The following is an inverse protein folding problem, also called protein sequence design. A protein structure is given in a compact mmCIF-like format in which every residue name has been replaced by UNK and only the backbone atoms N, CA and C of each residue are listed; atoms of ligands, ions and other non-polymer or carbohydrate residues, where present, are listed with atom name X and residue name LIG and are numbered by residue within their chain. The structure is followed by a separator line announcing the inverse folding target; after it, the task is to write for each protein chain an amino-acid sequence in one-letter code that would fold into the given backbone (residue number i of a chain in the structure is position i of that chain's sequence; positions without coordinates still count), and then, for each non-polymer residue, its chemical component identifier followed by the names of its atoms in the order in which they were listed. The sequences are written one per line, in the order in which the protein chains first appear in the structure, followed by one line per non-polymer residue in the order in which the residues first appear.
data_IF_145837991168
#
_entry.id   IF_145837991168
#
_cell.length_a   1.000
_cell.length_b   1.000
_cell.length_c   1.000
_cell.angle_alpha   90.00
_cell.angle_beta   90.00
_cell.angle_gamma   90.00
#
_symmetry.space_group_name_H-M   'P 1'
#
loop_
_entity.id
_entity.type
_entity.pdbx_description
1 polymer ?
#
# COMPACT_ATOMS: atom_id res chain seq x y z
N UNK A 1 14.20 10.01 8.17
CA UNK A 1 13.25 10.61 6.56
C UNK A 1 14.00 9.88 5.42
N UNK A 2 15.42 9.80 4.97
CA UNK A 2 15.78 9.33 3.70
C UNK A 2 15.42 7.37 3.79
N UNK A 3 16.01 7.14 4.89
CA UNK A 3 15.29 5.40 4.76
C UNK A 3 14.28 5.42 4.19
N UNK A 4 13.09 6.17 5.06
CA UNK A 4 11.68 5.78 4.89
C UNK A 4 11.05 5.83 3.45
N UNK A 5 11.66 7.24 2.96
CA UNK A 5 11.41 7.13 1.43
C UNK A 5 11.40 6.49 0.39
N UNK A 6 13.14 5.84 1.09
CA UNK A 6 13.88 4.74 -0.15
C UNK A 6 12.88 3.23 0.39
N UNK A 7 12.27 2.89 1.52
CA UNK A 7 11.79 1.86 1.98
C UNK A 7 10.38 1.90 0.94
N UNK A 8 9.91 3.04 1.10
CA UNK A 8 8.27 3.42 0.11
C UNK A 8 8.96 3.30 -1.35
N UNK A 9 9.73 4.26 -1.93
CA UNK A 9 10.31 3.80 -3.58
C UNK A 9 10.26 1.90 -3.45
N UNK A 10 10.87 1.60 -2.93
CA UNK A 10 11.30 0.00 -2.72
C UNK A 10 10.06 -0.80 -3.04
N UNK A 11 9.07 -0.71 -1.78
CA UNK A 11 7.51 -1.07 -1.55
C UNK A 11 7.06 -0.70 -3.08
N UNK A 12 7.15 0.34 -3.59
CA UNK A 12 6.27 0.41 -5.19
C UNK A 12 6.76 0.12 -6.16
N UNK A 13 8.56 0.04 -6.03
CA UNK A 13 9.07 -1.09 -7.41
C UNK A 13 8.84 -2.43 -6.93
N UNK A 14 8.73 -3.05 -5.92
CA UNK A 14 7.87 -4.79 -5.69
C UNK A 14 6.33 -4.89 -6.26
N UNK A 15 5.79 -3.69 -6.19
CA UNK A 15 4.14 -3.45 -6.65
C UNK A 15 4.26 -3.39 -8.30
N UNK A 16 4.77 -2.47 -8.69
CA UNK A 16 5.00 -2.44 -10.23
C UNK A 16 5.41 -3.70 -10.84
N UNK A 17 6.35 -4.45 -10.19
CA UNK A 17 7.09 -5.73 -11.02
C UNK A 17 5.71 -6.87 -10.55
N UNK A 18 4.59 -6.83 -9.25
CA UNK A 18 3.74 -7.89 -9.45
C UNK A 18 2.89 -7.74 -10.43
N UNK A 19 2.62 -6.04 -10.84
CA UNK A 19 1.33 -6.23 -11.45
C UNK A 19 1.82 -6.01 -13.10
N UNK A 20 3.31 -6.48 -13.52
CA UNK A 20 4.13 -6.29 -14.92
C UNK A 20 4.10 -7.65 -15.14
N UNK A 21 4.30 -8.90 -13.89
CA UNK A 21 4.22 -10.11 -14.29
C UNK A 21 3.60 -10.73 -14.49
N UNK A 22 2.65 -10.00 -14.73
CA UNK A 22 0.77 -11.28 -15.28
C UNK A 22 0.78 -10.28 -16.32
N UNK A 23 0.48 -11.27 -17.65
CA UNK A 23 -0.45 -10.95 -18.90
C UNK A 23 -1.62 -10.81 -18.49
N UNK A 24 -2.14 -9.65 -19.22
CA UNK A 24 -4.05 -9.18 -19.01
C UNK A 24 -4.57 -10.25 -19.37
N UNK A 25 -4.12 -11.47 -20.09
CA UNK A 25 -5.70 -12.09 -20.53
C UNK A 25 -5.70 -13.42 -19.35
N UNK A 26 -4.45 -13.18 -18.38
CA UNK A 26 -5.24 -14.21 -17.44
C UNK A 26 -5.39 -13.17 -15.72
N UNK A 27 -5.67 -11.51 -16.32
CA UNK A 27 -5.96 -10.60 -14.66
C UNK A 27 -6.09 -9.16 -15.96
N UNK A 28 -7.45 -9.08 -16.38
CA UNK A 28 -8.45 -8.50 -16.90
C UNK A 28 -8.48 -6.39 -16.30
N UNK A 29 -7.50 -6.52 -14.76
CA UNK A 29 -7.19 -5.41 -14.47
C UNK A 29 -5.68 -4.89 -13.90
N UNK A 30 -4.91 -5.75 -14.73
CA UNK A 30 -3.56 -5.61 -14.35
C UNK A 30 -3.40 -3.50 -15.25
N UNK A 31 -3.95 -3.78 -16.36
CA UNK A 31 -3.58 -3.03 -17.54
C UNK A 31 -4.20 -1.57 -16.39
N UNK A 32 -5.24 -1.05 -16.05
CA UNK A 32 -5.98 -0.31 -14.93
C UNK A 32 -5.24 -0.11 -13.86
N UNK A 33 -4.29 -1.21 -13.09
CA UNK A 33 -3.61 -0.82 -11.94
C UNK A 33 -2.30 -0.58 -12.39
N UNK A 34 -1.69 -0.69 -13.58
CA UNK A 34 -0.38 0.12 -13.96
C UNK A 34 -0.64 1.20 -14.49
N UNK A 35 -1.94 1.51 -15.05
CA UNK A 35 -2.23 3.20 -15.74
C UNK A 35 -1.83 3.77 -13.93
N UNK A 36 -2.96 3.24 -13.07
CA UNK A 36 -2.97 4.14 -11.95
C UNK A 36 -1.90 4.43 -11.29
N UNK A 37 -1.15 2.96 -10.82
CA UNK A 37 0.28 3.30 -10.03
C UNK A 37 1.34 4.08 -10.89
N UNK A 38 1.45 4.35 -11.99
CA UNK A 38 2.01 5.33 -13.05
C UNK A 38 1.60 6.56 -12.85
N UNK A 39 0.17 7.26 -12.73
CA UNK A 39 -0.42 8.11 -12.45
C UNK A 39 0.11 8.63 -11.48
N UNK A 40 0.00 7.87 -9.99
CA UNK A 40 -0.17 8.06 -8.65
C UNK A 40 2.00 8.53 -8.68
N UNK A 41 2.60 7.72 -9.25
CA UNK A 41 4.85 7.90 -8.99
C UNK A 41 4.72 9.20 -9.86
N UNK A 42 3.89 9.49 -10.76
CA UNK A 42 4.26 11.04 -11.29
C UNK A 42 4.14 12.10 -10.52
N UNK A 43 3.03 11.61 -9.45
CA UNK A 43 2.83 12.92 -8.33
C UNK A 43 3.65 13.17 -7.53
N UNK A 44 4.88 12.12 -7.24
CA UNK A 44 5.27 11.52 -6.28
C UNK A 44 5.15 11.03 -5.00
N UNK A 45 3.98 10.56 -4.96
CA UNK A 45 3.14 9.69 -3.77
C UNK A 45 4.49 8.20 -3.29
N UNK A 46 5.50 7.92 -4.49
CA UNK A 46 5.62 6.76 -4.04
C UNK A 46 7.25 7.39 -2.75
N UNK A 47 7.19 8.30 -2.63
CA UNK A 47 8.16 8.84 -1.41
C UNK A 47 7.39 8.96 0.20
N UNK A 48 6.29 9.17 -0.01
CA UNK A 48 5.08 9.23 0.97
C UNK A 48 4.54 8.23 1.15
N UNK A 49 3.77 7.48 0.27
CA UNK A 49 3.03 6.29 0.33
C UNK A 49 3.58 4.85 0.88
N UNK A 50 3.87 4.46 1.44
CA UNK A 50 4.31 2.95 1.28
C UNK A 50 2.92 1.57 0.24
N UNK A 51 3.62 0.99 -0.55
CA UNK A 51 2.56 0.26 -1.46
C UNK A 51 2.97 -1.21 -0.92
N UNK A 52 1.33 -2.08 -0.30
CA UNK A 52 2.08 -3.05 0.00
C UNK A 52 0.72 -3.84 -1.07
N UNK A 53 0.63 -5.11 -1.25
CA UNK A 53 -0.25 -5.49 -2.03
C UNK A 53 -0.57 -6.93 -0.72
N UNK A 54 -1.99 -7.31 -1.43
CA UNK A 54 -2.48 -8.75 -1.26
C UNK A 54 -2.61 -9.72 -2.41
N UNK A 55 -3.11 -10.72 -2.90
CA UNK A 55 -4.05 -11.83 -3.70
C UNK A 55 -4.53 -10.88 -4.26
N UNK A 56 -5.45 -9.87 -3.87
CA UNK A 56 -6.92 -9.26 -3.88
C UNK A 56 -7.27 -7.78 -4.57
N UNK A 57 -5.81 -7.27 -4.00
CA UNK A 57 -5.80 -5.78 -3.66
C UNK A 57 -4.50 -5.09 -3.44
N UNK A 58 -4.39 -3.82 -4.24
CA UNK A 58 -3.39 -2.92 -3.64
C UNK A 58 -3.48 -1.59 -2.83
N UNK A 59 -2.67 -1.67 -1.67
CA UNK A 59 -2.43 -0.99 -0.57
C UNK A 59 -1.51 -0.12 -0.24
N UNK A 60 -2.46 0.84 0.12
CA UNK A 60 -1.79 2.17 0.44
C UNK A 60 -1.93 3.14 2.22
N UNK A 61 -0.68 3.32 2.46
CA UNK A 61 -0.70 3.27 4.08
C UNK A 61 0.73 4.22 4.46
N UNK A 62 1.08 5.27 5.59
CA UNK A 62 1.71 5.57 5.98
C UNK A 62 2.24 5.12 6.95
N UNK A 63 2.42 3.39 7.09
CA UNK A 63 3.13 2.27 8.10
C UNK A 63 4.20 2.38 6.98
N UNK A 64 5.26 2.44 7.95
CA UNK A 64 6.84 1.40 7.58
C UNK A 64 6.66 0.01 7.09
N UNK A 65 5.71 -0.97 7.97
CA UNK A 65 5.62 -2.22 8.36
C UNK A 65 4.89 -3.13 7.74
N UNK A 66 5.08 -4.23 7.13
CA UNK A 66 3.62 -4.90 7.09
C UNK A 66 2.69 -5.61 8.11
N UNK A 67 1.61 -5.80 8.16
CA UNK A 67 0.77 -5.98 8.97
C UNK A 67 0.24 -5.03 9.56
N UNK A 68 -1.22 -4.23 8.62
CA UNK A 68 -2.04 -3.43 9.01
C UNK A 68 -3.37 -3.65 9.73
N UNK A 69 -3.59 -3.61 10.51
CA UNK A 69 -4.88 -4.13 11.36
C UNK A 69 -5.91 -2.94 12.01
N UNK A 70 -5.31 -2.03 12.33
CA UNK A 70 -5.79 -0.86 12.98
C UNK A 70 -5.33 0.58 12.80
N UNK A 71 -4.19 0.59 11.92
CA UNK A 71 -3.87 1.83 10.98
C UNK A 71 -4.33 1.90 10.36
N UNK A 72 -4.48 3.67 9.49
CA UNK A 72 -5.04 4.39 8.61
C UNK A 72 -4.24 3.71 7.19
N UNK A 73 -5.46 2.99 6.26
CA UNK A 73 -4.58 2.73 5.07
C UNK A 73 -6.41 2.67 4.25
N UNK A 74 -5.98 2.27 2.49
CA UNK A 74 -6.61 2.69 1.55
C UNK A 74 -6.59 1.04 0.69
N UNK A 75 -7.59 0.48 0.74
CA UNK A 75 -7.06 -0.87 -0.09
C UNK A 75 -8.16 -0.61 -1.70
N UNK A 76 -7.41 -0.74 -2.56
CA UNK A 76 -8.02 -0.65 -3.95
C UNK A 76 -7.94 -2.31 -4.81
N UNK A 77 -8.98 -2.40 -5.04
CA UNK A 77 -9.66 -3.34 -5.37
C UNK A 77 -9.64 -2.94 -6.80
N UNK A 78 -9.09 -3.53 -8.07
CA UNK A 78 -9.33 -3.21 -9.46
C UNK A 78 -10.18 -4.19 -10.00
N UNK A 79 -11.46 -3.79 -10.78
CA UNK A 79 -12.32 -4.35 -10.97
C UNK A 79 -12.38 -5.00 -12.56
N UNK A 80 -11.56 -4.02 -13.26
CA UNK A 80 -11.63 -4.17 -14.94
C UNK A 80 -12.51 -3.46 -15.04
N UNK A 81 -12.62 -3.53 -16.60
CA UNK A 81 -12.94 -2.27 -17.50
C UNK A 81 -13.05 -0.62 -16.98
N UNK A 82 -12.10 -0.42 -16.68
CA UNK A 82 -11.98 0.84 -15.85
C UNK A 82 -12.66 1.04 -14.74
N UNK A 83 -12.91 0.02 -13.77
CA UNK A 83 -13.61 0.57 -12.60
C UNK A 83 -12.41 -0.20 -11.24
N UNK A 84 -12.71 0.56 -10.12
CA UNK A 84 -11.83 0.22 -9.01
C UNK A 84 -12.85 0.24 -7.61
N UNK A 85 -12.90 -0.54 -6.78
CA UNK A 85 -13.06 -0.21 -5.11
C UNK A 85 -11.87 0.02 -4.64
N UNK A 86 -12.95 1.06 -3.91
CA UNK A 86 -11.68 1.92 -2.63
C UNK A 86 -12.29 1.59 -1.61
N UNK A 87 -11.84 0.61 -0.37
CA UNK A 87 -12.12 0.72 1.07
C UNK A 87 -11.08 1.23 1.56
N UNK A 88 -11.65 2.45 2.16
CA UNK A 88 -11.01 3.18 2.84
C UNK A 88 -11.11 2.79 4.70
N UNK A 89 -9.94 2.92 5.34
CA UNK A 89 -9.85 2.37 6.82
C UNK A 89 -9.66 3.82 7.46
N UNK A 90 -9.76 4.71 8.37
CA UNK A 90 -9.31 5.78 9.13
C UNK A 90 -10.15 5.62 10.19
N UNK A 91 -9.12 5.21 11.43
CA UNK A 91 -9.66 4.78 12.84
C UNK A 91 -10.89 4.32 13.07
N UNK A 92 -10.67 3.04 12.27
CA UNK A 92 -12.08 1.85 12.37
C UNK A 92 -13.33 2.43 11.66
N UNK A 93 -13.77 3.57 11.07
CA UNK A 93 -14.56 4.07 10.04
C UNK A 93 -14.29 3.08 8.79
N UNK A 94 -15.16 2.55 8.51
CA UNK A 94 -14.99 1.53 6.77
C UNK A 94 -15.76 2.05 6.13
N UNK A 95 -15.55 2.55 5.27
CA UNK A 95 -16.03 3.18 3.93
C UNK A 95 -15.38 2.55 2.72
N UNK A 96 -16.39 2.07 2.01
CA UNK A 96 -16.20 1.56 0.31
C UNK A 96 -17.07 2.34 -0.64
N UNK A 97 -16.40 2.99 -1.71
CA UNK A 97 -16.98 3.35 -2.81
C UNK A 97 -16.44 2.58 -4.33
N UNK A 98 -17.31 2.25 -5.26
CA UNK A 98 -16.56 1.97 -6.60
C UNK A 98 -16.38 3.21 -7.06
N UNK A 99 -15.72 3.33 -8.33
CA UNK A 99 -15.17 4.72 -8.82
C UNK A 99 -14.35 4.28 -10.00
N UNK A 100 -14.31 5.37 -10.40
CA UNK A 100 -13.32 4.90 -12.24
C UNK A 100 -11.84 5.15 -11.70
N UNK A 101 -11.27 4.24 -13.16
CA UNK A 101 -9.62 4.30 -12.23
C UNK A 101 -9.47 5.40 -12.68
N UNK A 102 -9.47 6.50 -11.68
CA UNK A 102 -7.96 7.61 -12.09
C UNK A 102 -7.89 8.33 -10.61
N UNK A 103 -7.03 8.93 -10.48
CA UNK A 103 -6.47 9.62 -9.66
C UNK A 103 -7.39 10.32 -9.19
N UNK A 104 -8.29 11.24 -9.86
CA UNK A 104 -8.84 12.46 -9.40
C UNK A 104 -10.06 12.49 -8.49
N UNK A 105 -10.66 13.53 -8.02
CA UNK A 105 -11.86 13.15 -7.11
C UNK A 105 -11.55 12.57 -6.03
N UNK A 106 -12.74 11.38 -5.77
CA UNK A 106 -12.96 11.02 -4.72
C UNK A 106 -11.35 10.03 -4.05
N UNK A 107 -10.63 9.78 -5.30
CA UNK A 107 -9.60 9.09 -4.83
C UNK A 107 -8.34 9.70 -4.11
N UNK A 108 -8.40 11.16 -4.44
CA UNK A 108 -7.42 11.90 -4.18
C UNK A 108 -7.47 12.80 -3.34
N UNK A 109 -9.31 13.15 -2.70
CA UNK A 109 -9.47 13.08 -1.63
C UNK A 109 -9.35 12.45 -0.37
N UNK A 110 -8.90 11.10 -0.99
CA UNK A 110 -9.06 9.75 0.21
C UNK A 110 -7.13 9.69 0.42
N UNK A 111 -6.81 10.17 -0.46
CA UNK A 111 -5.26 10.02 -0.89
C UNK A 111 -4.92 11.55 0.34
N UNK A 112 -5.21 12.34 0.10
CA UNK A 112 -4.47 13.50 1.00
C UNK A 112 -5.11 13.71 2.63
N UNK A 113 -6.10 12.80 2.56
CA UNK A 113 -6.51 12.21 3.99
C UNK A 113 -5.39 11.55 4.96
N UNK A 114 -5.02 10.17 3.69
CA UNK A 114 -3.90 9.19 4.13
C UNK A 114 -2.63 9.95 4.82
N UNK A 115 -2.16 11.65 3.68
CA UNK A 115 -0.99 12.19 3.85
C UNK A 115 -0.81 12.98 4.94
N UNK A 116 -2.15 13.07 5.75
CA UNK A 116 -2.21 14.02 7.03
C UNK A 116 -1.90 12.96 7.81
N UNK A 117 -1.79 11.61 8.11
CA UNK A 117 -1.66 10.83 8.86
C UNK A 117 -0.06 10.99 9.02
N UNK A 118 0.06 10.85 10.70
CA UNK A 118 1.62 10.51 11.00
C UNK A 118 2.16 9.47 10.36
N UNK A 119 3.39 8.99 10.04
CA UNK A 119 4.41 7.92 9.65
C UNK A 119 4.19 7.13 10.84
N UNK A 120 3.95 5.63 11.10
CA UNK A 120 3.80 5.11 12.06
C UNK A 120 4.62 4.10 11.85
N UNK A 121 5.48 4.04 12.71
CA UNK A 121 6.88 2.66 13.15
C UNK A 121 6.22 1.55 13.85
N UNK A 122 5.82 0.60 12.91
CA UNK A 122 5.55 -0.95 14.27
C UNK A 122 6.80 -1.27 14.57
N UNK A 123 7.80 -0.85 15.00
CA UNK A 123 8.71 -1.18 15.67
C UNK A 123 8.58 -2.73 15.88
N UNK A 124 9.20 -4.17 15.33
CA UNK A 124 8.75 -5.39 15.71
C UNK A 124 9.61 -4.85 17.13
N UNK A 125 9.09 -4.98 18.58
CA UNK A 125 9.93 -5.35 19.68
C UNK A 125 10.11 -6.46 19.48
N UNK A 126 11.62 -6.76 18.85
CA UNK A 126 12.20 -7.96 18.88
C UNK A 126 12.10 -8.64 20.20
N UNK A 127 11.11 -9.35 20.68
CA UNK A 127 11.07 -10.02 21.67
C UNK A 127 11.98 -10.97 21.55
N UNK A 128 13.22 -10.69 22.69
CA UNK A 128 14.36 -11.36 22.99
C UNK A 128 14.27 -12.76 22.39
N UNK A 129 14.79 -13.32 21.94
CA UNK A 129 14.55 -14.85 21.07
C UNK A 129 14.83 -15.39 22.12
N UNK A 130 14.19 -16.24 22.91
CA UNK A 130 14.42 -17.10 23.98
C UNK A 130 15.63 -17.82 23.69
N UNK A 131 15.85 -18.05 22.45
CA UNK A 131 16.75 -19.17 22.29
C UNK A 131 18.35 -18.68 22.49
N UNK A 132 18.26 -17.25 22.28
CA UNK A 132 19.72 -17.09 21.94
C UNK A 132 20.28 -16.70 24.03
N UNK A 133 19.72 -16.87 24.52
CA UNK A 133 20.26 -16.67 25.76
C UNK A 133 20.58 -18.15 26.17
N UNK A 134 19.88 -19.23 25.78
CA UNK A 134 20.87 -20.44 25.79
C UNK A 134 21.52 -21.05 25.27
N UNK A 135 22.35 -20.17 24.48
CA UNK A 135 23.86 -20.84 23.99
C UNK A 135 24.59 -19.74 24.42
N UNK A 136 24.35 -18.67 25.19
CA UNK A 136 26.05 -17.96 25.57
C UNK A 136 25.71 -18.51 26.94
N UNK A 137 25.60 -19.26 27.25
CA UNK A 137 25.74 -19.66 29.30
C UNK A 137 26.59 -20.91 28.60
N UNK A 138 28.08 -20.90 28.07
CA UNK A 138 28.61 -22.23 28.22
C UNK A 138 29.84 -21.70 28.86
#
# INVERSE_FOLDING_TARGET
MKQIENDFIESWNLIENFYQGYNDDKRPFNCDALKLIKEMRNLGLDKDLRAGQSLWFLLLSRNRNHGLDKEPHLQITFLGENKMVINSNFNGEKVSKEIEVNYKGYFEDMINKLLKEKITWNDYDIDPDPLLDLFNNE
#
